data_IF_766244369497
#
_entry.id   IF_766244369497
#
_cell.length_a   1.000
_cell.length_b   1.000
_cell.length_c   1.000
_cell.angle_alpha   90.00
_cell.angle_beta   90.00
_cell.angle_gamma   90.00
#
_symmetry.space_group_name_H-M   'P 1'
#
loop_
_entity.id
_entity.type
_entity.pdbx_description
1 polymer ?
#
# COMPACT_ATOMS: atom_id res chain seq x y z
N UNK A 1 -24.32 13.13 -3.12
CA UNK A 1 -24.24 11.87 -3.69
C UNK A 1 -23.02 10.80 -3.76
N UNK A 2 -23.14 10.31 -2.88
CA UNK A 2 -21.62 8.77 -2.33
C UNK A 2 -21.83 7.94 -3.86
N UNK A 3 -20.67 8.40 -4.40
CA UNK A 3 -20.39 7.35 -5.69
C UNK A 3 -19.79 5.93 -4.54
N UNK A 4 -20.26 5.06 -5.06
CA UNK A 4 -19.76 3.47 -4.76
C UNK A 4 -18.34 3.31 -5.41
N UNK A 5 -17.40 3.27 -5.08
CA UNK A 5 -16.18 2.23 -5.81
C UNK A 5 -16.59 0.84 -6.30
N UNK A 6 -16.76 0.98 -7.71
CA UNK A 6 -17.19 -0.21 -7.89
C UNK A 6 -16.35 -1.56 -7.42
N UNK A 7 -16.47 -2.34 -6.90
CA UNK A 7 -16.24 -3.64 -6.34
C UNK A 7 -16.69 -4.56 -7.82
N UNK A 8 -15.60 -4.97 -8.54
CA UNK A 8 -15.81 -5.83 -9.67
C UNK A 8 -15.58 -7.25 -9.20
N UNK A 9 -16.48 -7.60 -8.56
CA UNK A 9 -17.46 -9.26 -7.58
C UNK A 9 -18.96 -8.52 -7.26
N UNK A 10 -19.50 -9.21 -8.13
CA UNK A 10 -21.06 -9.29 -7.45
C UNK A 10 -21.25 -10.40 -6.76
N UNK A 11 -21.41 -9.95 -5.22
CA UNK A 11 -21.71 -10.68 -4.34
C UNK A 11 -21.61 -9.13 -3.56
N UNK A 12 -23.12 -8.59 -3.36
CA UNK A 12 -23.75 -7.64 -1.97
C UNK A 12 -23.04 -8.13 -0.80
N UNK A 13 -21.76 -7.73 -0.39
CA UNK A 13 -21.45 -7.89 0.77
C UNK A 13 -21.52 -6.32 1.24
N UNK A 14 -22.16 -6.13 2.57
CA UNK A 14 -22.20 -5.26 3.48
C UNK A 14 -20.79 -4.44 3.64
N UNK A 15 -20.98 -3.50 3.39
CA UNK A 15 -19.67 -2.57 3.07
C UNK A 15 -18.80 -2.84 4.69
N UNK A 16 -18.08 -3.66 4.73
CA UNK A 16 -17.46 -4.11 5.96
C UNK A 16 -16.96 -2.94 6.92
N UNK A 17 -17.47 -3.29 8.01
CA UNK A 17 -16.85 -2.20 9.12
C UNK A 17 -14.96 -1.25 9.53
N UNK A 18 -15.06 -0.54 9.16
CA UNK A 18 -13.78 0.02 9.36
C UNK A 18 -13.31 0.15 10.69
N UNK A 19 -12.53 -0.69 11.29
CA UNK A 19 -12.08 -0.55 12.73
C UNK A 19 -10.44 -0.61 12.38
N UNK A 20 -10.11 0.20 13.96
CA UNK A 20 -8.85 0.80 14.24
C UNK A 20 -8.66 2.16 13.83
N UNK A 21 -7.35 2.13 13.32
CA UNK A 21 -6.79 3.61 12.71
C UNK A 21 -6.79 4.73 13.10
N UNK A 22 -7.66 4.70 14.56
CA UNK A 22 -7.95 5.98 14.96
C UNK A 22 -6.64 6.94 15.01
N UNK A 23 -5.45 6.61 15.31
CA UNK A 23 -4.11 7.49 15.55
C UNK A 23 -3.84 8.33 13.63
N UNK A 24 -4.16 7.35 12.94
CA UNK A 24 -4.12 7.61 11.89
C UNK A 24 -5.32 8.61 11.53
N UNK A 25 -5.78 8.30 11.28
CA UNK A 25 -6.91 9.41 11.16
C UNK A 25 -7.41 11.00 11.94
N UNK A 26 -7.13 10.75 13.32
CA UNK A 26 -6.46 11.93 14.16
C UNK A 26 -5.66 12.57 13.19
N UNK A 27 -4.31 11.99 12.95
CA UNK A 27 -3.32 13.01 12.18
C UNK A 27 -3.58 13.77 11.35
N UNK A 28 -4.70 12.61 10.23
CA UNK A 28 -5.17 13.13 8.93
C UNK A 28 -5.95 14.42 8.98
N UNK A 29 -6.81 14.08 9.82
CA UNK A 29 -7.88 15.59 10.14
C UNK A 29 -7.49 16.56 10.86
N UNK A 30 -6.39 16.47 11.95
CA UNK A 30 -5.19 17.81 12.08
C UNK A 30 -4.67 18.69 11.06
N UNK A 31 -4.12 17.87 10.46
CA UNK A 31 -3.61 18.11 8.99
C UNK A 31 -4.53 19.04 7.81
N UNK A 32 -6.23 18.47 7.50
CA UNK A 32 -6.93 18.49 6.76
C UNK A 32 -7.92 19.60 7.51
N UNK A 33 -7.86 20.34 8.85
CA UNK A 33 -8.38 21.00 9.65
C UNK A 33 -7.26 22.54 9.49
N UNK A 34 -6.31 22.42 9.32
CA UNK A 34 -5.39 23.87 8.82
C UNK A 34 -5.69 24.26 7.51
N UNK A 35 -6.74 23.86 6.87
CA UNK A 35 -7.52 24.60 5.52
C UNK A 35 -6.32 25.39 4.43
N UNK A 36 -4.97 24.73 4.72
CA UNK A 36 -3.80 24.91 3.21
C UNK A 36 -3.74 23.69 2.54
N UNK A 37 -2.94 23.49 1.59
CA UNK A 37 -2.99 22.45 0.61
C UNK A 37 -1.91 21.87 1.35
N UNK A 38 -2.05 20.60 1.62
CA UNK A 38 -1.78 19.61 1.61
C UNK A 38 -0.87 18.17 1.23
N UNK A 39 0.20 17.82 2.00
CA UNK A 39 0.89 16.82 1.07
C UNK A 39 1.11 15.52 2.03
N UNK A 40 0.63 14.28 1.46
CA UNK A 40 0.37 13.01 2.49
C UNK A 40 0.98 11.98 2.07
N UNK A 41 2.00 10.86 2.47
CA UNK A 41 2.74 10.20 2.02
C UNK A 41 2.12 8.91 2.76
N UNK A 42 1.33 8.07 2.03
CA UNK A 42 1.22 6.43 2.86
C UNK A 42 1.63 5.68 2.50
N UNK A 43 2.95 4.64 2.96
CA UNK A 43 3.44 3.71 2.92
C UNK A 43 2.70 2.53 3.75
N UNK A 44 2.93 1.49 3.11
CA UNK A 44 2.72 0.07 4.66
C UNK A 44 2.89 -0.98 3.02
N UNK A 45 2.73 -2.08 3.89
CA UNK A 45 2.33 -3.72 3.08
C UNK A 45 1.59 -3.67 2.14
N UNK A 46 1.65 -4.47 1.10
CA UNK A 46 0.18 -4.47 0.64
C UNK A 46 -1.17 -5.41 1.17
N UNK A 47 -2.28 -4.81 1.11
CA UNK A 47 -3.31 -5.52 1.69
C UNK A 47 -3.50 -5.04 2.92
N UNK A 48 -2.14 -4.07 3.59
CA UNK A 48 -2.73 -3.06 4.78
C UNK A 48 -3.99 -2.17 4.97
N UNK A 49 -4.28 -1.57 3.99
CA UNK A 49 -5.91 -1.17 3.84
C UNK A 49 -5.05 0.88 3.75
N UNK A 50 -3.98 0.82 3.08
CA UNK A 50 -3.84 2.13 2.61
C UNK A 50 -5.13 3.23 1.97
N UNK A 51 -5.59 2.47 0.98
CA UNK A 51 -6.39 3.20 0.39
C UNK A 51 -7.92 3.00 0.64
N UNK A 52 -8.14 2.28 1.66
CA UNK A 52 -9.40 2.28 2.44
C UNK A 52 -8.94 3.45 3.63
N UNK A 53 -7.74 3.84 4.39
CA UNK A 53 -8.16 4.46 5.23
C UNK A 53 -8.33 5.80 4.76
N UNK A 54 -7.86 6.26 3.40
CA UNK A 54 -8.15 7.70 2.82
C UNK A 54 -9.34 7.96 2.28
N UNK A 55 -10.04 6.17 1.90
CA UNK A 55 -11.98 6.63 1.70
C UNK A 55 -12.37 6.81 2.93
N UNK A 56 -12.39 5.86 3.99
CA UNK A 56 -12.75 6.44 5.35
C UNK A 56 -12.43 7.73 5.57
N UNK A 57 -11.44 8.18 5.86
CA UNK A 57 -11.20 9.59 5.95
C UNK A 57 -11.87 10.65 5.50
N UNK A 58 -12.24 10.61 3.97
CA UNK A 58 -12.90 11.10 3.08
C UNK A 58 -14.30 11.39 3.46
N UNK A 59 -15.00 10.09 3.79
CA UNK A 59 -16.23 10.57 4.50
C UNK A 59 -16.54 10.96 5.62
N UNK A 60 -15.84 10.72 6.32
CA UNK A 60 -15.36 11.06 7.80
C UNK A 60 -15.17 13.18 8.33
N UNK A 61 -14.24 13.17 7.20
CA UNK A 61 -13.52 14.70 6.92
C UNK A 61 -14.64 15.81 6.18
N UNK A 62 -16.08 15.47 5.89
CA UNK A 62 -16.72 15.99 5.01
C UNK A 62 -16.11 16.92 3.86
N UNK A 63 -15.31 15.89 2.83
CA UNK A 63 -14.31 16.39 1.95
C UNK A 63 -15.48 16.65 1.07
N UNK A 64 -15.57 18.15 0.06
CA UNK A 64 -16.17 18.15 -0.73
C UNK A 64 -16.41 17.25 -2.12
N UNK A 65 -15.43 16.61 -2.28
CA UNK A 65 -15.03 15.73 -3.37
C UNK A 65 -13.34 14.52 -2.95
N UNK A 66 -13.78 13.45 -3.76
CA UNK A 66 -12.91 12.52 -3.08
C UNK A 66 -12.69 11.90 -4.65
N UNK A 67 -11.15 12.79 -5.03
CA UNK A 67 -10.48 11.57 -6.58
C UNK A 67 -9.54 10.80 -6.14
N UNK A 68 -10.28 9.65 -6.24
CA UNK A 68 -9.25 8.43 -6.35
C UNK A 68 -9.19 7.59 -7.63
N UNK A 69 -7.21 7.55 -7.81
CA UNK A 69 -6.66 7.02 -9.21
C UNK A 69 -6.11 5.85 -8.57
N UNK A 70 -5.73 5.02 -9.33
CA UNK A 70 -4.94 3.62 -8.74
C UNK A 70 -4.40 3.26 -10.24
N UNK A 71 -3.13 3.23 -9.75
CA UNK A 71 -2.13 2.85 -10.88
C UNK A 71 -2.36 1.28 -11.39
N UNK A 72 -2.16 1.11 -12.74
CA UNK A 72 -1.83 -0.50 -13.14
C UNK A 72 -1.15 -1.19 -12.66
N UNK A 73 -0.91 -2.60 -12.31
CA UNK A 73 -0.12 -3.20 -12.28
C UNK A 73 1.52 -3.53 -13.28
N UNK A 74 2.14 -3.71 -12.49
CA UNK A 74 3.15 -3.44 -13.72
C UNK A 74 3.38 -4.64 -13.78
N UNK A 75 2.35 -5.46 -15.30
CA UNK A 75 2.71 -6.68 -15.89
C UNK A 75 3.67 -6.25 -17.45
N UNK A 76 3.77 -7.05 -18.12
CA UNK A 76 4.34 -7.02 -19.31
C UNK A 76 4.06 -6.12 -20.06
N UNK A 77 4.29 -5.29 -20.88
CA UNK A 77 4.17 -4.39 -21.71
C UNK A 77 2.89 -2.91 -21.22
N UNK A 78 3.26 -2.72 -19.74
CA UNK A 78 2.49 -1.94 -19.47
C UNK A 78 3.56 -0.57 -19.60
N UNK A 79 2.91 0.42 -20.28
CA UNK A 79 3.77 1.59 -20.90
C UNK A 79 3.10 2.54 -19.65
N UNK A 80 4.03 3.81 -20.15
CA UNK A 80 3.90 5.28 -19.70
C UNK A 80 2.70 5.76 -20.29
N UNK A 81 2.38 5.43 -21.38
CA UNK A 81 0.68 5.62 -22.20
C UNK A 81 -0.28 5.00 -21.69
N UNK A 82 -0.04 3.45 -21.58
CA UNK A 82 -1.49 3.05 -20.92
C UNK A 82 -1.47 3.38 -19.67
N UNK A 83 -0.82 3.76 -18.69
CA UNK A 83 -0.95 4.62 -17.30
C UNK A 83 -1.50 5.61 -17.42
N UNK A 84 -1.44 6.54 -18.30
CA UNK A 84 -2.17 7.75 -18.20
C UNK A 84 -3.17 7.44 -19.18
N UNK A 85 -3.59 6.53 -19.77
CA UNK A 85 -4.55 6.34 -20.21
C UNK A 85 -6.07 5.83 -19.47
N UNK A 86 -5.15 4.86 -18.40
CA UNK A 86 -6.15 4.62 -17.18
C UNK A 86 -6.48 5.38 -16.43
N UNK A 87 -5.45 6.84 -15.97
CA UNK A 87 -5.63 8.15 -15.28
C UNK A 87 -6.40 8.82 -15.95
N UNK A 88 -6.91 9.10 -17.11
CA UNK A 88 -7.56 9.12 -18.07
C UNK A 88 -9.05 8.81 -18.17
N UNK A 89 -9.44 7.65 -17.89
CA UNK A 89 -10.35 6.74 -17.72
C UNK A 89 -10.85 7.10 -16.52
N UNK A 90 -10.40 6.70 -15.55
CA UNK A 90 -10.64 6.50 -13.69
C UNK A 90 -11.20 8.62 -13.82
N UNK A 91 -10.95 9.63 -14.71
CA UNK A 91 -11.02 10.87 -14.59
C UNK A 91 -12.11 11.08 -15.13
N UNK A 92 -12.37 10.27 -16.64
CA UNK A 92 -13.82 10.44 -17.51
C UNK A 92 -14.88 9.81 -16.70
N UNK A 93 -15.16 8.83 -16.09
CA UNK A 93 -15.76 8.12 -15.20
C UNK A 93 -16.44 9.15 -13.88
N UNK A 94 -15.02 9.78 -12.94
CA UNK A 94 -15.86 10.48 -12.20
C UNK A 94 -16.28 11.73 -12.49
N UNK A 95 -15.89 12.07 -13.18
CA UNK A 95 -16.84 13.14 -14.66
C UNK A 95 -18.03 13.00 -14.96
N UNK A 96 -17.89 11.52 -15.32
CA UNK A 96 -19.17 11.06 -16.27
C UNK A 96 -19.38 12.11 -17.57
N UNK A 97 -18.12 12.32 -18.28
CA UNK A 97 -17.80 12.56 -19.40
C UNK A 97 -17.10 11.61 -20.65
N UNK A 98 -17.40 11.38 -21.55
CA UNK A 98 -16.63 10.85 -22.56
C UNK A 98 -15.12 10.64 -22.50
N UNK A 99 -14.72 9.35 -22.31
CA UNK A 99 -13.56 9.55 -22.50
C UNK A 99 -11.83 10.15 -22.82
N UNK A 100 -11.05 10.04 -22.23
CA UNK A 100 -10.18 11.05 -22.90
C UNK A 100 -8.60 10.90 -23.09
N UNK A 101 -7.92 11.34 -23.66
CA UNK A 101 -6.53 10.51 -23.64
C UNK A 101 -5.77 11.45 -23.37
N UNK A 102 -4.61 11.75 -22.74
CA UNK A 102 -3.47 12.79 -22.26
C UNK A 102 -2.13 12.13 -22.96
N UNK A 103 -1.20 13.42 -23.72
CA UNK A 103 -0.07 13.19 -24.27
C UNK A 103 1.05 12.99 -22.71
N UNK A 104 0.69 13.47 -21.89
CA UNK A 104 1.62 14.21 -21.29
C UNK A 104 0.98 14.04 -19.66
N UNK A 105 2.10 13.65 -18.50
CA UNK A 105 1.03 13.93 -17.26
C UNK A 105 0.68 15.27 -16.98
N UNK A 106 1.41 16.18 -17.19
CA UNK A 106 1.35 17.51 -16.79
C UNK A 106 -0.03 17.77 -17.99
N UNK A 107 -0.54 17.54 -19.04
CA UNK A 107 -2.04 17.68 -19.12
C UNK A 107 -2.82 16.73 -18.51
N UNK A 108 -2.38 15.98 -18.12
CA UNK A 108 -3.94 14.91 -17.23
C UNK A 108 -3.87 15.79 -15.78
N UNK A 109 -2.84 16.52 -15.48
CA UNK A 109 -2.87 16.67 -13.51
C UNK A 109 -3.69 18.69 -14.15
N UNK A 110 -3.49 19.06 -14.94
CA UNK A 110 -4.01 20.37 -15.83
C UNK A 110 -5.24 20.46 -15.57
N UNK A 111 -5.56 19.46 -16.52
CA UNK A 111 -6.84 18.53 -16.43
C UNK A 111 -7.96 18.42 -15.20
N UNK A 112 -7.25 18.23 -14.43
CA UNK A 112 -7.80 17.47 -13.32
C UNK A 112 -8.26 18.74 -12.99
N UNK A 113 -7.00 19.73 -12.48
CA UNK A 113 -6.89 20.97 -11.67
C UNK A 113 -8.18 21.60 -11.96
N UNK A 114 -9.11 21.55 -13.14
CA UNK A 114 -10.25 22.57 -13.52
C UNK A 114 -11.61 22.00 -12.99
N UNK A 115 -11.44 20.89 -11.97
CA UNK A 115 -12.52 20.34 -11.71
C UNK A 115 -12.60 19.96 -9.81
N UNK A 116 -10.86 20.44 -9.49
CA UNK A 116 -10.82 20.58 -8.34
C UNK A 116 -11.43 21.45 -7.41
N UNK A 117 -11.92 21.54 -6.38
CA UNK A 117 -12.39 22.48 -5.57
C UNK A 117 -11.56 22.34 -4.14
N UNK A 118 -11.76 23.69 -3.20
CA UNK A 118 -10.77 23.92 -1.68
C UNK A 118 -12.28 22.58 -1.00
N UNK A 119 -11.19 21.89 -0.11
CA UNK A 119 -11.72 20.76 0.66
C UNK A 119 -11.65 19.01 -0.21
N UNK A 120 -10.97 19.67 -1.49
CA UNK A 120 -10.89 17.75 -1.76
C UNK A 120 -10.22 17.53 -0.97
N UNK A 121 -9.96 16.10 -1.67
CA UNK A 121 -8.80 15.35 -1.31
C UNK A 121 -8.62 14.32 -2.92
N UNK A 122 -7.36 14.14 -2.87
CA UNK A 122 -6.75 13.66 -4.10
C UNK A 122 -6.07 12.24 -3.76
N UNK A 123 -6.09 11.10 -4.25
CA UNK A 123 -5.30 9.69 -3.78
C UNK A 123 -5.27 9.62 -5.19
N UNK A 124 -3.54 9.56 -5.15
CA UNK A 124 -2.61 8.28 -5.91
C UNK A 124 -2.08 7.63 -5.60
N UNK A 125 -2.87 6.33 -5.93
CA UNK A 125 -3.02 5.15 -5.04
C UNK A 125 -1.96 4.40 -6.08
N UNK A 126 -1.38 3.01 -5.40
CA UNK A 126 -0.04 2.93 -6.15
C UNK A 126 0.58 3.23 -7.05
N UNK A 127 1.23 4.48 -6.12
CA UNK A 127 1.95 5.76 -7.31
C UNK A 127 3.05 4.96 -7.65
N UNK A 128 3.85 4.11 -7.13
CA UNK A 128 5.12 3.65 -7.93
C UNK A 128 4.96 2.51 -9.55
N UNK A 129 3.57 2.36 -9.64
CA UNK A 129 2.99 1.74 -10.37
C UNK A 129 3.21 3.24 -11.90
N UNK A 130 2.21 4.35 -11.85
CA UNK A 130 2.01 5.11 -12.15
C UNK A 130 3.32 5.79 -12.84
N UNK A 131 4.40 5.64 -12.07
CA UNK A 131 5.78 6.50 -12.19
C UNK A 131 6.81 5.80 -13.05
N UNK A 132 6.67 4.26 -12.86
CA UNK A 132 7.65 3.27 -12.66
C UNK A 132 7.93 2.86 -14.36
N UNK A 133 7.56 3.77 -15.44
CA UNK A 133 7.90 3.64 -16.13
C UNK A 133 8.09 5.37 -17.44
N UNK A 134 7.64 6.12 -16.18
CA UNK A 134 7.79 7.53 -16.65
C UNK A 134 8.98 8.16 -15.73
N UNK A 135 10.17 8.31 -16.37
CA UNK A 135 11.16 9.54 -15.12
C UNK A 135 10.38 10.95 -15.34
N UNK A 136 9.98 11.28 -16.26
CA UNK A 136 8.95 12.35 -16.25
C UNK A 136 8.04 12.83 -15.36
N UNK A 137 7.48 11.45 -14.47
CA UNK A 137 6.06 11.97 -13.82
C UNK A 137 6.38 12.52 -12.19
N UNK A 138 7.47 12.37 -11.77
CA UNK A 138 7.67 12.89 -10.56
C UNK A 138 8.09 14.07 -10.73
N UNK A 139 8.45 15.10 -11.63
CA UNK A 139 8.78 16.16 -11.84
C UNK A 139 7.89 17.05 -12.23
N UNK A 140 6.63 16.47 -13.25
CA UNK A 140 5.54 16.76 -13.44
C UNK A 140 4.31 16.97 -12.69
N UNK A 141 4.25 15.94 -11.68
CA UNK A 141 3.82 15.67 -10.49
C UNK A 141 3.98 16.69 -9.52
N UNK A 142 5.54 17.26 -9.18
CA UNK A 142 6.02 18.71 -8.41
C UNK A 142 5.72 19.25 -8.91
N UNK A 143 5.99 19.91 -10.47
CA UNK A 143 5.68 21.16 -10.81
C UNK A 143 3.91 21.35 -10.85
N UNK A 144 3.08 20.50 -10.79
CA UNK A 144 1.53 20.78 -10.77
C UNK A 144 1.62 21.25 -9.08
N UNK A 145 1.84 20.42 -8.19
CA UNK A 145 1.72 20.31 -6.93
C UNK A 145 2.18 21.89 -6.34
N UNK A 146 3.52 22.40 -6.73
CA UNK A 146 4.14 23.76 -6.57
C UNK A 146 3.09 24.82 -6.85
N UNK A 147 2.01 24.40 -7.54
CA UNK A 147 1.10 25.75 -8.12
C UNK A 147 0.07 25.59 -7.74
N UNK A 148 -0.36 24.41 -6.64
CA UNK A 148 -1.29 24.30 -5.74
C UNK A 148 -1.80 25.24 -4.61
N UNK A 149 -2.23 26.07 -4.93
CA UNK A 149 -2.66 27.32 -3.76
C UNK A 149 -4.08 27.19 -2.82
N UNK A 150 -4.90 26.49 -3.68
CA UNK A 150 -6.08 25.46 -3.02
C UNK A 150 -6.15 24.83 -1.78
N UNK A 151 -7.14 24.86 -0.73
CA UNK A 151 -6.85 23.44 0.25
C UNK A 151 -7.33 22.62 -0.20
N UNK A 152 -6.64 21.96 -0.40
CA UNK A 152 -6.44 20.24 -1.42
C UNK A 152 -5.54 18.98 -0.53
N UNK A 153 -6.28 18.16 -0.07
CA UNK A 153 -5.41 17.36 0.73
C UNK A 153 -4.80 16.39 -0.99
N UNK A 154 -3.56 16.36 -1.01
CA UNK A 154 -2.96 15.27 -1.98
C UNK A 154 -1.97 13.78 -1.17
N UNK A 155 -2.79 12.85 -1.29
CA UNK A 155 -2.46 11.56 -0.79
C UNK A 155 -1.47 10.55 -1.83
N UNK A 156 -0.38 10.47 -1.71
CA UNK A 156 0.02 9.75 -1.97
C UNK A 156 0.56 8.28 -1.56
N UNK A 157 0.00 7.20 -2.15
CA UNK A 157 -0.24 6.24 -1.39
C UNK A 157 0.37 4.67 -2.32
N UNK A 158 1.44 3.95 -1.57
CA UNK A 158 1.94 2.78 -2.16
C UNK A 158 2.52 1.97 -1.58
N UNK A 159 2.72 0.67 -1.87
CA UNK A 159 3.15 -0.06 -0.85
C UNK A 159 4.67 0.03 -0.60
N UNK A 160 5.24 -0.86 0.13
CA UNK A 160 6.80 -0.35 0.89
C UNK A 160 7.75 -0.72 0.15
N UNK A 161 8.09 0.24 -0.79
CA UNK A 161 9.28 0.10 -1.97
C UNK A 161 10.10 1.02 -2.26
N UNK A 162 11.14 0.57 -2.20
CA UNK A 162 12.22 1.61 -2.41
C UNK A 162 12.32 2.66 -3.63
N UNK A 163 11.18 2.04 -4.46
CA UNK A 163 10.42 3.66 -5.43
C UNK A 163 10.12 4.59 -4.63
N UNK A 164 9.35 4.35 -3.58
CA UNK A 164 8.51 5.66 -3.05
C UNK A 164 9.74 6.29 -1.82
N UNK A 165 10.33 5.45 -1.25
CA UNK A 165 11.42 6.01 -0.17
C UNK A 165 13.03 7.32 -1.09
N UNK A 166 13.25 6.10 -2.84
CA UNK A 166 13.95 7.30 -3.08
C UNK A 166 13.63 8.32 -3.99
N UNK A 167 12.25 7.83 -4.57
CA UNK A 167 11.35 9.12 -5.72
C UNK A 167 10.79 10.38 -4.93
N UNK A 168 10.61 9.80 -3.52
CA UNK A 168 9.29 10.63 -3.03
C UNK A 168 9.89 10.78 -1.23
N UNK A 169 10.44 10.28 -0.54
CA UNK A 169 10.74 10.37 1.02
C UNK A 169 12.26 10.97 0.93
N UNK A 170 12.78 10.30 -0.07
CA UNK A 170 14.84 11.59 0.03
C UNK A 170 14.62 11.74 -1.45
N UNK A 171 13.77 12.27 -2.55
CA UNK A 171 13.87 13.25 -3.33
C UNK A 171 14.01 14.46 -2.80
N UNK A 172 15.11 15.19 -3.20
CA UNK A 172 14.79 16.64 -3.54
C UNK A 172 13.79 17.36 -3.98
N UNK A 173 12.91 16.75 -4.50
CA UNK A 173 11.48 17.01 -5.34
C UNK A 173 10.95 17.87 -4.24
N UNK A 174 10.46 16.29 -3.21
CA UNK A 174 9.64 16.86 -2.55
C UNK A 174 10.20 17.52 -1.18
N UNK A 175 11.42 17.88 -0.57
CA UNK A 175 11.88 18.34 0.36
C UNK A 175 11.13 19.78 0.64
N UNK A 176 10.67 19.63 2.29
CA UNK A 176 9.86 20.43 2.73
C UNK A 176 8.49 20.59 2.17
N UNK A 177 8.11 19.70 1.65
CA UNK A 177 6.67 19.82 0.25
C UNK A 177 5.86 18.90 1.50
N UNK A 178 6.55 17.98 1.94
CA UNK A 178 5.58 16.74 2.59
C UNK A 178 5.12 17.14 4.24
N UNK A 179 3.90 17.33 4.49
CA UNK A 179 3.37 17.96 5.31
C UNK A 179 3.16 16.78 6.74
N UNK A 180 2.70 14.98 6.33
CA UNK A 180 2.36 14.00 7.01
C UNK A 180 2.78 13.02 6.21
N UNK A 181 4.17 11.85 6.83
CA UNK A 181 3.88 10.38 6.64
C UNK A 181 3.76 9.66 7.71
N UNK A 182 2.89 8.84 6.67
CA UNK A 182 1.83 7.42 7.52
C UNK A 182 2.80 5.98 7.00
N UNK A 183 3.36 5.59 7.70
CA UNK A 183 3.76 4.45 7.83
C UNK A 183 2.65 3.20 8.62
N UNK A 184 2.18 2.40 7.51
CA UNK A 184 0.47 2.03 8.02
C UNK A 184 1.29 0.48 8.42
N UNK A 185 1.22 0.36 9.94
CA UNK A 185 1.47 -1.20 10.29
C UNK A 185 0.20 -2.00 10.63
N UNK A 186 0.47 -3.39 10.65
CA UNK A 186 -0.74 -4.66 10.71
C UNK A 186 -1.79 -3.70 12.17
N UNK A 187 -2.96 -4.40 11.75
CA UNK A 187 -3.78 -4.04 12.99
C UNK A 187 -3.14 -4.47 14.34
N UNK A 188 -3.32 -3.59 15.46
CA UNK A 188 -2.79 -4.17 16.90
C UNK A 188 -3.40 -5.74 17.01
N UNK A 189 -3.06 -6.48 18.12
CA UNK A 189 -3.88 -7.47 18.52
C UNK A 189 -5.67 -7.31 19.06
N UNK A 190 -5.90 -6.44 19.53
CA UNK A 190 -7.12 -5.43 20.26
C UNK A 190 -7.80 -4.83 18.97
N UNK A 191 -7.20 -4.54 18.09
CA UNK A 191 -8.38 -3.60 16.71
C UNK A 191 -8.30 -5.07 15.56
N UNK A 192 -7.54 -6.35 15.69
CA UNK A 192 -7.40 -7.80 15.17
C UNK A 192 -8.86 -7.90 15.48
N UNK A 193 -8.96 -8.25 17.05
CA UNK A 193 -10.20 -8.85 17.85
C UNK A 193 -11.37 -8.41 17.50
N UNK A 194 -11.04 -6.86 17.66
CA UNK A 194 -12.40 -6.29 17.30
C UNK A 194 -12.68 -6.04 15.38
N UNK A 195 -12.03 -6.17 14.93
CA UNK A 195 -12.32 -6.69 13.15
C UNK A 195 -12.49 -7.77 13.06
N UNK A 196 -12.20 -9.24 13.53
CA UNK A 196 -12.95 -10.61 13.78
C UNK A 196 -13.95 -10.96 14.65
N UNK A 197 -14.81 -9.67 15.21
CA UNK A 197 -15.52 -9.64 15.80
C UNK A 197 -16.58 -8.70 15.37
N UNK A 198 -16.43 -8.25 14.28
CA UNK A 198 -17.44 -7.74 13.59
C UNK A 198 -17.47 -8.38 12.16
N UNK A 199 -16.68 -9.54 12.20
CA UNK A 199 -17.08 -10.51 11.22
C UNK A 199 -18.32 -11.98 11.55
N UNK A 200 -18.63 -11.76 12.63
CA UNK A 200 -19.22 -12.58 13.59
C UNK A 200 -18.42 -13.88 14.11
N UNK A 201 -17.00 -13.47 14.31
CA UNK A 201 -16.51 -14.40 14.85
C UNK A 201 -16.26 -14.63 16.38
N UNK A 202 -16.92 -15.69 16.80
CA UNK A 202 -16.62 -16.06 18.53
C UNK A 202 -15.49 -16.62 18.60
N UNK A 203 -14.06 -16.19 19.22
CA UNK A 203 -12.74 -17.13 19.59
C UNK A 203 -12.43 -16.72 20.93
N UNK A 204 -12.20 -18.21 21.24
CA UNK A 204 -11.22 -17.77 22.44
C UNK A 204 -9.87 -17.10 22.42
N UNK A 205 -9.39 -17.02 23.50
CA UNK A 205 -7.67 -15.59 23.41
C UNK A 205 -7.02 -16.91 22.71
N UNK A 206 -6.97 -18.32 22.87
CA UNK A 206 -5.80 -19.03 22.28
C UNK A 206 -6.36 -19.44 20.50
N UNK A 207 -7.31 -19.33 20.17
CA UNK A 207 -8.09 -19.45 18.96
C UNK A 207 -7.22 -18.24 18.38
N UNK A 208 -7.77 -17.18 18.65
CA UNK A 208 -7.40 -15.58 18.33
C UNK A 208 -5.64 -15.76 18.15
N UNK A 209 -5.18 -16.16 19.14
CA UNK A 209 -3.26 -16.17 19.21
C UNK A 209 -3.13 -16.89 18.11
N UNK A 210 -3.66 -18.19 17.67
CA UNK A 210 -3.76 -18.85 16.48
C UNK A 210 -3.70 -18.55 15.12
N UNK A 211 -4.75 -18.00 14.86
CA UNK A 211 -4.87 -17.22 13.89
C UNK A 211 -4.34 -16.09 13.46
N UNK A 212 -3.91 -15.48 14.36
CA UNK A 212 -3.55 -14.13 14.58
C UNK A 212 -1.39 -14.20 13.80
N UNK A 213 -1.19 -15.34 14.48
CA UNK A 213 0.43 -16.01 13.99
C UNK A 213 0.51 -16.39 13.17
N UNK A 214 -0.08 -17.00 11.91
CA UNK A 214 -0.61 -17.01 10.80
C UNK A 214 -0.40 -15.49 9.70
N UNK A 215 -1.71 -15.29 10.43
CA UNK A 215 -1.40 -13.91 9.15
C UNK A 215 -1.58 -12.60 9.75
N UNK A 216 -0.98 -12.19 11.11
CA UNK A 216 -1.03 -11.06 11.70
C UNK A 216 -2.37 -10.27 11.62
N UNK A 217 -1.83 -9.47 11.63
CA UNK A 217 -2.97 -8.10 11.77
C UNK A 217 -2.95 -7.31 10.37
N UNK A 218 -3.23 -8.23 9.54
CA UNK A 218 -3.24 -7.39 7.97
C UNK A 218 -4.95 -8.06 7.41
N UNK A 219 -5.46 -6.88 7.93
CA UNK A 219 -7.19 -6.83 7.40
C UNK A 219 -7.20 -7.70 6.38
N UNK A 220 -6.73 -7.57 5.56
CA UNK A 220 -7.33 -8.14 4.15
C UNK A 220 -7.24 -9.58 4.39
N UNK A 221 -6.29 -10.28 5.37
CA UNK A 221 -6.26 -11.51 5.84
C UNK A 221 -7.11 -11.90 6.42
N UNK A 222 -7.17 -11.17 7.47
CA UNK A 222 -8.53 -11.35 8.55
C UNK A 222 -9.86 -11.36 7.90
N UNK A 223 -9.96 -10.83 6.96
CA UNK A 223 -11.52 -10.82 5.77
C UNK A 223 -11.70 -12.15 5.25
N UNK A 224 -10.47 -12.91 4.97
CA UNK A 224 -10.69 -14.33 4.72
C UNK A 224 -11.16 -15.43 5.55
N UNK A 225 -11.15 -15.34 6.70
CA UNK A 225 -11.67 -16.27 7.71
C UNK A 225 -13.31 -16.44 7.53
N UNK A 226 -13.46 -17.38 7.60
CA UNK A 226 -15.23 -18.22 7.50
C UNK A 226 -15.28 -18.11 8.59
N UNK A 227 -16.41 -17.12 9.68
CA UNK A 227 -16.61 -16.95 10.72
C UNK A 227 -17.70 -18.34 11.30
N UNK A 228 -17.76 -18.81 10.38
CA UNK A 228 -18.64 -20.69 10.89
C UNK A 228 -17.94 -21.65 10.56
N UNK A 229 -16.50 -21.74 10.91
CA UNK A 229 -15.52 -22.41 11.10
C UNK A 229 -15.14 -22.24 12.01
N UNK A 230 -13.82 -23.59 12.85
CA UNK A 230 -13.03 -23.48 13.39
C UNK A 230 -11.73 -22.54 13.08
N UNK A 231 -11.17 -22.11 14.65
CA UNK A 231 -9.94 -21.66 14.58
C UNK A 231 -9.32 -22.31 13.26
N UNK A 232 -8.52 -23.84 13.48
CA UNK A 232 -8.22 -24.84 13.03
C UNK A 232 -8.81 -25.25 11.40
N UNK A 233 -9.77 -25.49 10.76
CA UNK A 233 -10.32 -25.80 10.01
C UNK A 233 -9.96 -23.78 8.75
N UNK A 234 -10.39 -22.82 9.70
CA UNK A 234 -9.75 -22.04 8.93
C UNK A 234 -8.45 -21.70 8.43
N UNK A 235 -7.17 -21.72 9.16
CA UNK A 235 -6.05 -22.28 9.01
C UNK A 235 -5.68 -23.39 8.26
N UNK A 236 -6.21 -24.67 8.13
CA UNK A 236 -5.98 -25.70 7.53
C UNK A 236 -6.76 -25.46 5.91
N UNK A 237 -7.61 -24.88 5.75
CA UNK A 237 -8.03 -24.36 4.20
C UNK A 237 -7.19 -23.09 3.74
N UNK A 238 -7.09 -22.09 4.67
CA UNK A 238 -6.51 -20.92 3.86
C UNK A 238 -4.77 -20.98 3.99
N UNK A 239 -3.87 -22.15 4.52
CA UNK A 239 -2.71 -21.96 4.31
C UNK A 239 -2.17 -23.43 4.55
N UNK A 240 -2.99 -24.54 4.25
CA UNK A 240 -2.20 -25.93 4.04
C UNK A 240 -3.05 -26.75 2.74
N UNK A 241 -4.39 -26.33 2.16
CA UNK A 241 -4.99 -26.77 1.37
C UNK A 241 -3.95 -26.19 -0.26
N UNK A 242 -4.26 -26.98 -1.16
CA UNK A 242 -3.51 -26.87 -2.47
C UNK A 242 -3.93 -25.46 -2.86
N UNK A 243 -5.43 -25.22 -2.85
CA UNK A 243 -5.88 -23.86 -3.28
C UNK A 243 -6.09 -23.09 -2.52
N UNK A 244 -5.41 -23.14 -1.11
CA UNK A 244 -5.21 -22.00 0.25
C UNK A 244 -4.76 -20.85 -0.55
N UNK A 245 -5.17 -19.86 -0.06
CA UNK A 245 -5.05 -18.64 -0.58
C UNK A 245 -3.42 -17.88 -0.11
N UNK A 246 -2.76 -18.26 0.99
CA UNK A 246 -1.72 -18.59 1.48
C UNK A 246 -0.76 -19.14 0.90
N UNK A 247 -1.02 -20.20 0.29
CA UNK A 247 -0.21 -21.03 -0.43
C UNK A 247 0.56 -20.14 -1.57
N UNK A 248 -0.18 -19.80 -2.59
CA UNK A 248 0.31 -18.96 -3.19
C UNK A 248 0.67 -17.57 -3.30
N UNK A 249 0.23 -16.64 -1.70
CA UNK A 249 -0.25 -15.32 -1.45
C UNK A 249 1.71 -14.98 -1.46
N UNK A 250 2.91 -15.56 -0.75
CA UNK A 250 4.38 -14.96 -0.89
C UNK A 250 4.48 -14.80 -2.66
N UNK A 251 4.11 -15.84 -3.24
CA UNK A 251 4.97 -15.98 -4.44
C UNK A 251 4.45 -14.65 -5.07
N UNK A 252 3.11 -14.37 -4.96
CA UNK A 252 2.65 -12.81 -5.53
C UNK A 252 3.15 -11.62 -5.12
N UNK A 253 2.85 -11.47 -3.71
CA UNK A 253 3.53 -10.60 -3.14
C UNK A 253 5.32 -10.14 -3.28
N UNK A 254 5.81 -11.43 -3.61
CA UNK A 254 7.21 -11.63 -3.85
C UNK A 254 7.80 -11.15 -5.54
N UNK A 255 6.38 -11.86 -6.31
CA UNK A 255 7.00 -11.12 -7.64
C UNK A 255 6.51 -9.89 -8.01
N UNK A 256 5.69 -9.18 -7.48
CA UNK A 256 4.98 -7.73 -7.07
C UNK A 256 6.17 -6.72 -6.59
N UNK A 257 6.54 -7.03 -5.60
CA UNK A 257 7.83 -6.38 -5.22
C UNK A 257 9.21 -6.35 -5.76
N UNK A 258 9.41 -7.66 -6.26
CA UNK A 258 11.19 -7.51 -6.78
C UNK A 258 11.26 -8.40 -7.86
N UNK A 259 9.76 -8.38 -8.77
CA UNK A 259 9.83 -8.74 -10.32
C UNK A 259 10.82 -9.92 -10.37
N UNK A 260 11.63 -9.45 -11.93
CA UNK A 260 12.73 -10.65 -12.06
C UNK A 260 13.46 -10.78 -11.41
N UNK A 261 14.07 -10.65 -10.32
CA UNK A 261 15.11 -10.76 -9.06
C UNK A 261 14.31 -11.77 -8.23
N UNK A 262 13.04 -12.13 -7.96
CA UNK A 262 12.80 -12.68 -7.32
C UNK A 262 12.81 -13.82 -6.60
N UNK A 263 13.57 -14.86 -7.58
CA UNK A 263 14.40 -16.14 -6.88
C UNK A 263 15.57 -15.86 -6.10
N UNK A 264 16.68 -14.65 -6.68
CA UNK A 264 17.55 -14.88 -5.99
C UNK A 264 17.34 -13.91 -4.16
N UNK A 265 15.98 -12.72 -4.27
CA UNK A 265 15.43 -12.90 -3.17
C UNK A 265 14.89 -13.64 -2.01
N UNK A 266 14.44 -14.54 -2.60
CA UNK A 266 13.50 -16.18 -2.44
C UNK A 266 15.10 -16.77 -1.68
N UNK A 267 16.46 -16.76 -2.56
CA UNK A 267 17.47 -17.79 -1.90
C UNK A 267 17.79 -17.04 -0.74
N UNK A 268 18.06 -15.76 -0.47
CA UNK A 268 18.16 -14.98 0.63
C UNK A 268 17.20 -15.50 2.07
N UNK A 269 16.09 -15.50 1.66
CA UNK A 269 15.03 -15.55 2.65
C UNK A 269 15.46 -17.21 3.13
N UNK A 270 15.24 -18.43 1.94
CA UNK A 270 15.76 -19.42 1.96
C UNK A 270 16.70 -19.68 3.41
N UNK A 271 18.04 -18.46 2.88
CA UNK A 271 19.17 -19.12 3.64
C UNK A 271 19.11 -18.58 5.57
N UNK A 272 18.09 -17.60 5.68
CA UNK A 272 17.51 -17.38 6.99
C UNK A 272 16.67 -18.00 7.80
N UNK A 273 15.96 -19.28 6.94
CA UNK A 273 15.09 -20.10 7.70
C UNK A 273 15.28 -21.12 9.43
N UNK A 274 16.62 -20.96 8.89
CA UNK A 274 17.16 -22.09 10.38
C UNK A 274 18.23 -20.79 11.20
N UNK A 275 17.61 -19.72 11.26
CA UNK A 275 18.10 -18.65 12.61
C UNK A 275 18.84 -17.42 11.85
N UNK A 276 19.16 -16.33 12.97
CA UNK A 276 20.06 -15.64 12.55
C UNK A 276 21.28 -15.91 11.96
N UNK A 277 22.08 -14.71 10.87
CA UNK A 277 23.06 -14.49 9.95
C UNK A 277 23.28 -13.41 9.75
N UNK A 278 24.73 -13.74 9.64
CA UNK A 278 25.29 -12.08 9.03
C UNK A 278 25.48 -12.50 7.89
N UNK A 279 25.57 -11.24 7.03
CA UNK A 279 25.43 -10.75 5.59
C UNK A 279 26.67 -11.58 4.80
N UNK A 280 28.12 -12.07 5.68
CA UNK A 280 28.61 -12.84 5.26
C UNK A 280 28.58 -14.18 5.35
N UNK A 281 27.72 -14.71 6.00
CA UNK A 281 27.38 -16.01 5.83
C UNK A 281 26.31 -16.60 4.97
N UNK A 282 25.39 -15.18 4.89
CA UNK A 282 24.17 -15.20 3.88
C UNK A 282 24.64 -15.14 2.12
N UNK A 283 25.81 -14.18 2.06
CA UNK A 283 26.53 -14.72 0.57
C UNK A 283 27.45 -15.53 0.55
N UNK A 284 27.78 -16.92 1.45
CA UNK A 284 28.34 -17.99 1.44
C UNK A 284 27.18 -18.58 0.73
N UNK A 285 26.24 -18.72 1.22
CA UNK A 285 24.98 -19.64 1.46
C UNK A 285 24.09 -19.93 0.41
N UNK A 286 24.45 -18.83 -0.43
CA UNK A 286 24.12 -18.62 -1.95
C UNK A 286 24.68 -18.49 -2.67
N UNK A 287 26.05 -18.26 -2.75
CA UNK A 287 27.42 -18.26 -3.19
C UNK A 287 27.16 -17.19 -3.94
N UNK A 288 26.71 -15.78 -3.76
CA UNK A 288 26.53 -14.80 -4.49
C UNK A 288 27.87 -13.50 -4.42
N UNK A 289 27.90 -13.34 -5.41
CA UNK A 289 29.86 -12.97 -6.28
C UNK A 289 30.10 -11.17 -6.02
N UNK A 290 28.78 -10.52 -4.87
CA UNK A 290 29.11 -9.31 -5.44
C UNK A 290 28.28 -8.77 -3.82
N UNK A 291 29.15 -8.62 -2.97
CA UNK A 291 28.61 -8.14 -1.81
C UNK A 291 27.51 -6.72 -1.96
N UNK A 292 28.09 -5.47 -2.35
CA UNK A 292 27.28 -4.02 -2.53
C UNK A 292 26.08 -4.76 -2.69
N UNK A 293 25.60 -5.81 -3.98
CA UNK A 293 24.91 -5.80 -4.72
C UNK A 293 23.73 -6.57 -3.29
N UNK A 294 24.05 -7.43 -2.38
CA UNK A 294 23.43 -7.99 -1.54
C UNK A 294 22.58 -7.74 -0.59
N UNK A 295 23.99 -6.43 0.08
CA UNK A 295 23.67 -5.47 0.59
C UNK A 295 22.24 -4.68 0.60
N UNK A 296 22.33 -4.28 -0.63
CA UNK A 296 21.12 -3.75 -1.30
C UNK A 296 19.75 -4.33 -1.04
N UNK A 297 19.75 -6.17 -1.67
CA UNK A 297 19.28 -6.63 -1.49
C UNK A 297 18.94 -7.12 0.14
N UNK A 298 19.92 -7.46 0.94
CA UNK A 298 19.42 -7.04 2.14
C UNK A 298 18.30 -6.18 2.78
N UNK A 299 18.70 -5.15 2.22
CA UNK A 299 17.91 -3.34 3.06
C UNK A 299 16.21 -3.12 1.97
N UNK A 300 16.66 -3.80 1.14
CA UNK A 300 15.02 -4.00 0.48
C UNK A 300 13.66 -5.57 1.00
N UNK A 301 14.58 -6.14 1.84
CA UNK A 301 14.05 -6.90 2.06
C UNK A 301 13.39 -6.44 3.88
N UNK A 302 14.45 -6.12 4.06
CA UNK A 302 14.29 -4.95 5.60
C UNK A 302 13.19 -4.35 5.64
N UNK A 303 13.03 -3.63 4.62
CA UNK A 303 11.97 -2.14 3.80
C UNK A 303 10.71 -2.59 3.59
N UNK A 304 10.61 -4.15 2.88
CA UNK A 304 9.70 -4.43 2.83
C UNK A 304 9.16 -5.52 4.12
N UNK A 305 9.51 -5.75 4.71
CA UNK A 305 9.24 -6.32 6.07
C UNK A 305 9.59 -7.92 6.22
N UNK A 306 10.13 -8.58 6.03
CA UNK A 306 10.47 -9.86 5.47
C UNK A 306 11.61 -10.44 6.11
N UNK A 307 12.02 -9.19 6.61
CA UNK A 307 13.66 -9.36 7.48
C UNK A 307 13.58 -8.35 8.36
N UNK A 308 14.15 -8.58 9.45
CA UNK A 308 14.36 -8.01 10.49
C UNK A 308 16.10 -7.67 11.08
N UNK A 309 16.64 -6.42 10.86
CA UNK A 309 17.79 -6.11 11.15
C UNK A 309 18.12 -6.76 12.51
N UNK A 310 18.78 -7.22 13.25
CA UNK A 310 18.79 -7.37 15.08
C UNK A 310 20.65 -6.58 14.94
N UNK A 311 20.68 -6.12 15.91
CA UNK A 311 22.13 -5.75 16.41
C UNK A 311 22.28 -6.67 17.76
N UNK A 312 23.66 -7.36 17.44
CA UNK A 312 24.07 -7.99 18.00
C UNK A 312 24.49 -7.19 19.38
N UNK A 313 24.01 -6.60 20.48
CA UNK A 313 24.96 -5.89 21.88
C UNK A 313 25.45 -7.10 21.87
N UNK A 314 26.96 -6.53 21.94
CA UNK A 314 28.08 -6.89 22.63
C UNK A 314 27.80 -6.80 24.12
N UNK A 315 26.96 -7.68 24.49
CA UNK A 315 27.17 -7.76 26.43
C UNK A 315 28.87 -8.42 26.25
N UNK A 316 29.63 -7.65 26.57
CA UNK A 316 31.04 -7.68 27.25
C UNK A 316 30.91 -7.84 28.46
#
# INVERSE_FOLDING_TARGET
MILHILSITGVAMSNPVFIGRKAELERLNTLYKKKNSGLVVIKGRRRIGKSRLIGEFAKISSAQTFWGFAGLAPEDGISAQQQRDNFARQLALMLKIPPMTFIDWSDAFEHLSLHIKPGDIILLDEISWMGSKDPGFIPKLKAWWDKQTMHVLLVLCGSVSTWIEENILKSTAFFGRINLTISLEPLSILESAGFLRTLGMQLSHYDMYKLLSIVGGVPWYLEQFNPSMTADDNIKQLAFEKSGLLVTEFDRIFHDLFNVKGATYKKILDSLKDGVRTLSEIRQSIEFAHSGTLSQMMDHLIVAGFVVKQSLSNTG
#
